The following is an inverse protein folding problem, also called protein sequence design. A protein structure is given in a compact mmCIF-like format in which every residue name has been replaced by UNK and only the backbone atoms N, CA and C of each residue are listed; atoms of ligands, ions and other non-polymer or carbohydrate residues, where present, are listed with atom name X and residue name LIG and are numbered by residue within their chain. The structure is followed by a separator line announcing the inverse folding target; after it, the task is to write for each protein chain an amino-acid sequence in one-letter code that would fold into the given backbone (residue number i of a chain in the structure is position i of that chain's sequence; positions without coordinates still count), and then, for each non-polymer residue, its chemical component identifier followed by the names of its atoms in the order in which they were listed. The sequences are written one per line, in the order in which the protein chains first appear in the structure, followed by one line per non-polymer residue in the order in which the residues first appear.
data_IF_625506928970
#
_entry.id   IF_625506928970
#
_cell.length_a   1.000
_cell.length_b   1.000
_cell.length_c   1.000
_cell.angle_alpha   90.00
_cell.angle_beta   90.00
_cell.angle_gamma   90.00
#
_symmetry.space_group_name_H-M   'P 1'
#
loop_
_entity.id
_entity.type
_entity.pdbx_description
1 polymer ?
#
# COMPACT_ATOMS: atom_id res chain seq x y z
N UNK A 1 -8.69 -9.29 -6.65
CA UNK A 1 -6.97 -8.17 -6.51
C UNK A 1 -6.55 -8.80 -5.52
N UNK A 2 -7.54 -8.24 -4.06
CA UNK A 2 -6.81 -8.05 -2.63
C UNK A 2 -6.37 -9.40 -2.52
N UNK A 3 -6.58 -10.66 -2.81
CA UNK A 3 -6.14 -12.24 -3.20
C UNK A 3 -4.57 -12.22 -3.26
N UNK A 4 -4.52 -11.85 -4.33
CA UNK A 4 -3.32 -11.35 -5.61
C UNK A 4 -2.21 -10.65 -4.52
N UNK A 5 -2.52 -9.28 -3.91
CA UNK A 5 -2.15 -8.46 -3.44
C UNK A 5 -1.58 -9.21 -2.19
N UNK A 6 -2.49 -9.46 -1.16
CA UNK A 6 -1.84 -10.63 0.42
C UNK A 6 -0.64 -11.18 -0.13
N UNK A 7 -1.24 -12.23 -1.51
CA UNK A 7 0.31 -13.28 -1.55
C UNK A 7 1.10 -12.52 -1.77
N UNK A 8 1.62 -11.64 -2.59
CA UNK A 8 2.67 -11.21 -2.88
C UNK A 8 3.39 -10.29 -1.63
N UNK A 9 2.34 -9.49 -1.24
CA UNK A 9 2.33 -8.79 0.32
C UNK A 9 3.33 -10.33 1.41
N UNK A 10 2.40 -11.55 1.62
CA UNK A 10 3.25 -12.34 2.42
C UNK A 10 4.53 -13.26 1.87
N UNK A 11 4.48 -13.18 0.71
CA UNK A 11 5.84 -14.03 0.02
C UNK A 11 7.09 -12.85 0.14
N UNK A 12 6.69 -11.45 0.00
CA UNK A 12 7.53 -10.34 0.00
C UNK A 12 8.02 -9.87 1.16
N UNK A 13 7.17 -10.36 2.39
CA UNK A 13 7.20 -9.92 3.45
C UNK A 13 7.06 -8.06 4.10
N UNK A 14 5.82 -7.68 3.08
CA UNK A 14 5.54 -6.59 2.97
C UNK A 14 4.91 -6.19 4.42
N UNK A 15 4.89 -5.72 4.87
CA UNK A 15 3.87 -5.56 6.34
C UNK A 15 2.66 -4.26 6.38
N UNK A 16 2.99 -3.64 5.64
CA UNK A 16 1.63 -2.36 4.82
C UNK A 16 1.79 -2.16 3.27
N UNK A 17 0.41 -1.67 2.72
CA UNK A 17 0.85 -1.30 1.61
C UNK A 17 -0.59 -0.67 1.20
N UNK A 18 -0.07 0.62 0.21
CA UNK A 18 -1.56 0.83 -0.32
C UNK A 18 -1.45 0.61 -1.76
N UNK A 19 -2.60 0.71 -2.11
CA UNK A 19 -2.76 0.53 -3.81
C UNK A 19 -3.85 1.61 -4.55
N UNK A 20 -3.65 2.10 -5.42
CA UNK A 20 -4.55 2.33 -6.28
C UNK A 20 -4.55 2.32 -7.89
N UNK A 21 -5.93 2.27 -8.56
CA UNK A 21 -5.63 1.85 -9.87
C UNK A 21 -6.52 3.12 -10.43
N UNK A 22 -5.93 4.03 -11.51
CA UNK A 22 -6.71 4.95 -12.18
C UNK A 22 -6.61 4.46 -13.33
N UNK A 23 -7.57 4.54 -14.16
CA UNK A 23 -7.91 4.45 -15.62
C UNK A 23 -9.17 5.37 -15.96
N UNK A 24 -8.74 6.16 -17.67
CA UNK A 24 -9.17 6.90 -18.43
C UNK A 24 -10.01 8.15 -16.74
N UNK A 25 -8.49 8.73 -16.37
CA UNK A 25 -8.81 9.63 -15.38
C UNK A 25 -9.78 9.61 -13.66
N UNK A 26 -10.22 8.18 -13.84
CA UNK A 26 -10.78 7.98 -12.87
C UNK A 26 -10.34 7.15 -12.26
N UNK A 27 -10.49 6.96 -10.95
CA UNK A 27 -9.71 6.41 -9.53
C UNK A 27 -10.88 5.21 -9.69
N UNK A 28 -10.48 3.24 -10.82
CA UNK A 28 -10.98 2.43 -10.87
C UNK A 28 -11.51 1.39 -9.74
N UNK A 29 -10.82 1.33 -8.49
CA UNK A 29 -9.88 1.10 -7.56
C UNK A 29 -8.91 1.57 -6.40
N UNK A 30 -9.20 1.61 -5.57
CA UNK A 30 -8.43 1.96 -3.71
C UNK A 30 -8.59 0.87 -2.98
N UNK A 31 -7.28 0.58 -2.72
CA UNK A 31 -6.57 -0.61 -1.74
C UNK A 31 -5.79 -0.35 -0.07
N UNK A 32 -6.26 -0.17 0.90
CA UNK A 32 -5.45 -0.31 2.23
C UNK A 32 -4.61 -1.74 3.02
N UNK A 33 -3.79 -2.29 2.86
CA UNK A 33 -3.74 -3.89 3.26
C UNK A 33 -2.87 -3.30 4.22
N UNK A 34 -2.57 -4.17 5.35
CA UNK A 34 -1.65 -5.02 6.32
C UNK A 34 -1.51 -3.44 7.81
N UNK A 35 -0.68 -3.32 8.06
CA UNK A 35 -0.59 -2.26 9.58
C UNK A 35 0.59 -0.83 8.96
N UNK A 36 -0.14 0.45 9.37
CA UNK A 36 0.89 0.93 9.37
C UNK A 36 1.98 0.90 10.26
N UNK A 37 1.66 0.98 11.49
CA UNK A 37 2.31 0.81 12.92
C UNK A 37 2.34 -0.59 13.45
N UNK A 38 3.24 -1.95 13.01
CA UNK A 38 3.28 -2.92 13.91
C UNK A 38 2.90 -2.78 15.41
N UNK A 39 3.44 -1.60 16.03
CA UNK A 39 3.68 -2.00 17.58
C UNK A 39 2.65 -1.37 18.54
N UNK A 40 2.22 -0.55 17.51
CA UNK A 40 0.38 0.50 17.52
C UNK A 40 -0.02 -0.72 17.48
N UNK A 41 -0.50 -1.58 16.07
CA UNK A 41 -1.25 -1.79 15.65
C UNK A 41 -2.06 -1.69 14.93
N UNK A 42 -1.76 -0.12 14.08
CA UNK A 42 -2.39 1.01 13.39
C UNK A 42 -2.32 0.31 11.92
N UNK A 43 -3.96 0.15 11.43
CA UNK A 43 -3.93 -0.52 10.16
C UNK A 43 -3.71 0.54 9.20
N UNK A 44 -2.83 0.35 8.03
CA UNK A 44 -2.92 1.23 6.99
C UNK A 44 -4.16 1.90 6.23
N UNK A 45 -4.61 2.95 5.94
CA UNK A 45 -5.80 3.58 5.71
C UNK A 45 -5.33 4.32 4.26
N UNK A 46 -6.69 4.93 3.94
CA UNK A 46 -6.49 5.98 2.14
C UNK A 46 -5.80 7.48 2.91
N UNK A 47 -5.92 7.43 3.73
CA UNK A 47 -5.00 8.66 4.48
C UNK A 47 -3.79 8.71 5.30
N UNK A 48 -3.27 7.25 5.34
CA UNK A 48 -1.41 6.78 5.69
C UNK A 48 -0.67 7.28 4.28
N UNK A 49 0.05 8.36 4.92
CA UNK A 49 1.29 8.87 4.75
C UNK A 49 2.73 8.23 4.40
N UNK A 50 3.24 7.82 3.53
CA UNK A 50 4.32 7.00 3.33
C UNK A 50 5.44 8.23 2.85
N UNK A 51 6.45 7.97 3.65
CA UNK A 51 8.14 8.58 2.87
C UNK A 51 8.27 7.70 1.45
N UNK A 52 8.61 8.48 0.06
CA UNK A 52 8.96 7.29 -0.45
C UNK A 52 10.56 7.50 -0.62
N UNK A 53 11.11 6.60 -1.07
CA UNK A 53 12.55 6.34 -1.09
C UNK A 53 13.23 7.56 -1.08
N UNK A 54 14.48 7.19 -0.48
CA UNK A 54 15.28 8.58 -0.60
C UNK A 54 15.45 8.64 -2.36
N UNK A 55 15.51 9.53 -3.21
CA UNK A 55 15.31 9.67 -4.48
C UNK A 55 17.63 9.36 -4.98
N UNK A 56 17.39 9.12 -6.33
CA UNK A 56 18.13 9.42 -6.63
C UNK A 56 17.47 10.42 -7.82
N UNK A 57 17.99 11.44 -7.77
CA UNK A 57 17.59 13.11 -8.84
C UNK A 57 17.86 12.47 -10.37
N UNK A 58 17.09 12.56 -11.39
CA UNK A 58 17.97 12.52 -12.51
C UNK A 58 18.25 13.37 -13.07
#
# INVERSE_FOLDING_TARGET
MDIAIQQAMDRHRIVGLAAAVVDRWSLVWLGSFGLADIERMIPITDSTLFLPPPFPKQ
#
